data_IF_556833194394
#
_entry.id   IF_556833194394
#
_cell.length_a   1.000
_cell.length_b   1.000
_cell.length_c   1.000
_cell.angle_alpha   90.00
_cell.angle_beta   90.00
_cell.angle_gamma   90.00
#
_symmetry.space_group_name_H-M   'P 1'
#
loop_
_entity.id
_entity.type
_entity.pdbx_description
1 polymer ?
#
# COMPACT_ATOMS: atom_id res chain seq x y z
N UNK A 1 11.23 2.24 -5.69
CA UNK A 1 10.47 3.19 -6.45
C UNK A 1 10.58 4.07 -5.94
N UNK A 2 10.69 5.82 -5.81
CA UNK A 2 10.74 6.78 -5.43
C UNK A 2 9.49 7.29 -4.99
N UNK A 3 8.71 7.17 -3.89
CA UNK A 3 7.22 8.38 -3.58
C UNK A 3 7.22 9.56 -3.87
N UNK A 4 6.21 10.12 -4.89
CA UNK A 4 6.01 11.35 -5.76
C UNK A 4 4.81 11.81 -5.11
N UNK A 5 3.90 11.68 -4.03
CA UNK A 5 2.75 11.61 -3.54
C UNK A 5 1.55 11.98 -4.44
N UNK A 6 0.82 12.63 -4.30
CA UNK A 6 -0.46 12.77 -5.11
C UNK A 6 -0.43 12.08 -6.48
N UNK A 7 0.29 12.29 -6.86
CA UNK A 7 1.00 11.89 -8.17
C UNK A 7 1.36 10.50 -8.49
N UNK A 8 1.41 9.57 -7.13
CA UNK A 8 2.06 8.18 -6.93
C UNK A 8 0.67 7.06 -6.93
N UNK A 9 0.65 6.27 -7.64
CA UNK A 9 -0.43 5.38 -7.70
C UNK A 9 -0.43 4.72 -6.41
N UNK A 10 0.56 4.71 -5.34
CA UNK A 10 -0.03 4.24 -4.24
C UNK A 10 -0.39 5.30 -3.10
N UNK A 11 -1.04 4.85 -2.51
CA UNK A 11 -1.72 5.82 -1.09
C UNK A 11 -0.97 5.62 0.14
N UNK A 12 -0.89 6.74 0.77
CA UNK A 12 -0.14 6.89 1.88
C UNK A 12 0.39 5.22 3.24
N UNK A 13 -0.71 5.03 3.36
CA UNK A 13 -0.77 3.57 3.80
C UNK A 13 0.15 2.56 3.05
N UNK A 14 -0.14 2.31 1.86
CA UNK A 14 0.72 1.42 1.10
C UNK A 14 1.73 1.72 0.93
N UNK A 15 2.05 2.78 1.10
CA UNK A 15 3.67 3.32 1.06
C UNK A 15 4.38 3.28 2.02
N UNK A 16 3.59 3.25 3.21
CA UNK A 16 4.00 2.59 4.73
C UNK A 16 4.51 1.11 4.74
N UNK A 17 3.46 0.55 4.51
CA UNK A 17 3.69 -0.76 4.49
C UNK A 17 4.73 -1.17 3.40
N UNK A 18 4.77 -0.70 2.43
CA UNK A 18 6.24 -0.80 1.56
C UNK A 18 7.67 -0.34 2.18
N UNK A 19 7.54 0.37 2.89
CA UNK A 19 8.72 0.50 3.73
C UNK A 19 9.09 -0.28 5.09
N UNK A 20 7.84 -1.20 5.59
CA UNK A 20 7.52 -2.13 6.44
C UNK A 20 8.10 -3.81 5.88
N UNK A 21 7.76 -3.80 4.53
CA UNK A 21 8.21 -4.68 3.90
C UNK A 21 9.92 -4.72 3.66
N UNK A 22 10.30 -3.98 3.11
CA UNK A 22 11.38 -3.83 2.56
C UNK A 22 12.39 -3.53 3.26
N UNK A 23 12.47 -2.99 4.96
CA UNK A 23 12.72 -3.28 5.86
C UNK A 23 12.74 -4.33 7.26
N UNK A 24 12.01 -5.10 6.32
CA UNK A 24 11.81 -5.96 7.73
C UNK A 24 12.92 -6.87 8.42
N UNK A 25 12.51 -6.56 9.64
CA UNK A 25 13.89 -7.13 10.91
C UNK A 25 14.62 -5.86 11.12
N UNK A 26 14.35 -4.92 10.34
CA UNK A 26 15.39 -3.70 10.76
C UNK A 26 14.81 -2.76 11.90
N UNK A 27 15.59 -2.06 12.71
CA UNK A 27 15.07 -0.65 13.57
C UNK A 27 14.73 0.14 12.50
N UNK A 28 14.34 1.27 13.57
CA UNK A 28 13.17 2.65 13.18
C UNK A 28 13.97 3.52 12.68
N UNK A 29 15.36 3.44 12.84
CA UNK A 29 16.88 4.41 12.30
C UNK A 29 16.41 3.67 10.33
N UNK A 30 16.81 2.43 10.39
CA UNK A 30 16.99 2.62 8.99
C UNK A 30 15.68 2.36 8.22
N UNK A 31 14.41 2.10 8.62
CA UNK A 31 13.67 2.22 8.01
C UNK A 31 13.08 3.82 7.88
N UNK A 32 13.61 4.46 8.56
CA UNK A 32 13.18 6.07 8.39
C UNK A 32 14.04 6.40 7.47
N UNK A 33 15.58 6.19 7.26
CA UNK A 33 16.69 6.46 6.33
C UNK A 33 15.99 6.21 5.05
N UNK A 34 15.44 5.03 4.85
CA UNK A 34 15.16 4.09 3.98
C UNK A 34 14.10 5.29 3.73
N UNK A 35 12.73 5.35 3.75
CA UNK A 35 12.03 6.59 3.73
C UNK A 35 12.45 7.32 3.08
N UNK A 36 13.55 8.14 3.76
CA UNK A 36 14.53 9.66 3.26
C UNK A 36 14.86 9.58 2.02
N UNK A 37 15.59 8.02 1.30
CA UNK A 37 15.90 8.12 0.06
C UNK A 37 15.00 7.44 -1.04
N UNK A 38 13.57 6.85 -0.18
CA UNK A 38 12.72 6.74 -1.55
C UNK A 38 11.54 7.53 -1.08
N UNK A 39 11.63 8.97 -1.08
CA UNK A 39 10.67 10.09 -0.51
C UNK A 39 11.06 10.72 -1.83
N UNK A 40 10.60 11.52 -2.69
CA UNK A 40 11.14 12.64 -3.70
C UNK A 40 11.45 14.19 -2.25
N UNK A 41 12.93 14.46 -2.36
CA UNK A 41 13.33 15.37 -1.47
C UNK A 41 12.70 16.80 -1.74
N UNK A 42 11.53 17.03 -2.15
CA UNK A 42 10.50 17.92 -1.98
C UNK A 42 9.52 17.89 -1.14
N UNK A 43 9.18 16.57 -0.93
CA UNK A 43 8.11 16.09 -0.42
C UNK A 43 8.67 15.67 0.78
N UNK A 44 9.70 15.09 1.17
CA UNK A 44 10.79 14.44 2.23
C UNK A 44 10.72 15.96 2.91
N UNK A 45 11.06 17.29 2.90
CA UNK A 45 10.97 18.18 3.76
C UNK A 45 9.21 18.39 3.87
N UNK A 46 8.27 18.90 3.37
CA UNK A 46 7.04 18.91 3.61
C UNK A 46 6.71 17.98 4.62
N UNK A 47 6.99 16.59 4.45
CA UNK A 47 6.44 15.47 5.43
C UNK A 47 6.97 15.88 6.99
N UNK A 48 8.57 16.31 6.92
CA UNK A 48 8.86 16.05 8.03
C UNK A 48 8.96 17.43 8.98
N UNK A 49 8.55 17.98 7.83
CA UNK A 49 8.51 19.73 8.55
C UNK A 49 9.90 20.38 8.48
N UNK A 50 11.08 19.72 7.99
CA UNK A 50 12.51 20.34 8.21
C UNK A 50 12.71 19.76 9.00
N UNK A 51 11.78 19.07 9.79
CA UNK A 51 12.55 18.53 11.24
C UNK A 51 14.16 17.81 11.23
N UNK A 52 15.12 18.54 11.98
CA UNK A 52 16.21 17.42 11.49
C UNK A 52 16.51 16.14 12.50
N UNK A 53 16.46 15.25 12.14
CA UNK A 53 16.16 14.09 12.87
C UNK A 53 17.55 14.10 13.99
N UNK A 54 16.97 13.65 15.04
CA UNK A 54 17.87 13.45 16.28
C UNK A 54 19.57 12.60 16.20
N UNK A 55 20.23 13.61 16.15
CA UNK A 55 21.73 12.76 16.14
C UNK A 55 21.97 11.87 17.57
N UNK A 56 21.66 10.32 16.84
CA UNK A 56 22.09 9.17 18.00
C UNK A 56 21.15 8.63 18.42
N UNK A 57 20.01 9.17 18.36
CA UNK A 57 18.89 9.14 19.51
C UNK A 57 18.05 7.88 18.65
N UNK A 58 18.14 6.33 19.20
CA UNK A 58 17.12 5.15 18.18
C UNK A 58 15.58 5.53 18.92
N UNK A 59 15.98 5.80 20.04
CA UNK A 59 13.98 6.21 20.75
C UNK A 59 13.64 7.68 19.62
N UNK A 60 13.90 8.07 19.82
CA UNK A 60 13.74 9.61 19.20
C UNK A 60 13.17 8.61 17.49
N UNK A 61 13.88 8.04 16.78
CA UNK A 61 13.74 7.90 15.09
C UNK A 61 11.88 6.71 15.42
N UNK A 62 12.15 6.26 16.49
CA UNK A 62 10.78 5.57 16.64
C UNK A 62 9.62 6.73 16.57
N UNK A 63 9.41 7.92 17.30
CA UNK A 63 8.93 8.81 17.36
C UNK A 63 8.55 9.59 16.02
N UNK A 64 9.53 9.78 15.43
CA UNK A 64 9.97 10.29 14.30
C UNK A 64 9.26 9.29 13.09
N UNK A 65 9.89 8.15 13.11
CA UNK A 65 8.88 7.27 11.55
C UNK A 65 7.77 6.97 12.19
N UNK A 66 6.85 7.58 13.32
CA UNK A 66 5.74 6.95 13.79
C UNK A 66 4.75 8.63 13.15
N UNK A 67 5.30 9.72 13.22
CA UNK A 67 4.94 10.71 13.06
C UNK A 67 5.17 10.88 11.39
N UNK A 68 6.26 10.58 10.62
CA UNK A 68 6.19 10.01 9.18
C UNK A 68 4.86 9.44 8.62
N UNK A 69 4.65 8.79 8.91
CA UNK A 69 3.40 7.43 8.63
C UNK A 69 2.55 8.08 8.77
N UNK A 70 1.87 8.78 9.95
CA UNK A 70 0.75 9.75 10.61
C UNK A 70 0.64 10.82 9.12
N UNK A 71 2.01 11.76 9.31
CA UNK A 71 1.72 12.42 7.78
C UNK A 71 1.45 12.13 6.30
N UNK A 72 2.01 10.95 6.19
CA UNK A 72 1.97 10.02 4.71
C UNK A 72 0.56 9.57 4.91
N UNK A 73 0.01 9.12 5.81
CA UNK A 73 -1.54 8.79 5.94
C UNK A 73 -2.65 9.73 5.73
N UNK A 74 -2.57 10.39 6.90
CA UNK A 74 -3.08 12.06 6.46
C UNK A 74 -3.12 12.96 5.50
N UNK A 75 -1.68 13.00 4.02
CA UNK A 75 -1.95 13.25 2.75
C UNK A 75 -2.65 12.68 1.75
N UNK A 76 -2.25 11.96 1.89
CA UNK A 76 -2.15 10.51 0.89
C UNK A 76 -3.29 9.42 0.75
N UNK A 77 -4.07 9.03 2.06
CA UNK A 77 -5.18 8.16 2.03
C UNK A 77 -5.69 9.35 1.62
N UNK A 78 -6.74 9.89 0.61
CA UNK A 78 -7.46 10.54 0.29
C UNK A 78 -8.51 9.60 -0.47
N UNK A 79 -10.01 10.48 -0.61
CA UNK A 79 -11.28 10.01 -1.27
C UNK A 79 -10.53 9.82 -2.95
N UNK A 80 -9.80 10.80 -3.70
CA UNK A 80 -9.47 10.15 -4.83
C UNK A 80 -8.56 8.72 -5.10
N UNK A 81 -7.57 8.82 -4.18
CA UNK A 81 -7.07 7.42 -4.01
C UNK A 81 -7.63 6.20 -3.71
N UNK A 82 -8.58 6.48 -2.62
CA UNK A 82 -9.78 5.39 -2.41
C UNK A 82 -10.68 5.11 -3.60
N UNK A 83 -11.30 6.32 -4.47
CA UNK A 83 -11.63 5.71 -5.63
C UNK A 83 -10.89 4.62 -6.93
N UNK A 84 -9.54 5.51 -6.83
CA UNK A 84 -8.34 5.10 -7.56
C UNK A 84 -8.47 3.39 -7.45
N UNK A 85 -8.04 2.75 -6.32
CA UNK A 85 -7.92 1.70 -5.43
C UNK A 85 -9.29 0.96 -5.97
N UNK A 86 -10.57 1.68 -5.74
CA UNK A 86 -11.95 0.62 -5.77
C UNK A 86 -11.83 0.35 -6.82
N UNK A 87 -11.73 1.54 -8.21
CA UNK A 87 -11.71 0.81 -9.79
C UNK A 87 -10.52 0.03 -10.05
N UNK A 88 -9.69 0.07 -9.43
CA UNK A 88 -8.58 -1.22 -9.67
C UNK A 88 -8.91 -2.43 -8.79
N UNK A 89 -9.40 -2.63 -8.25
CA UNK A 89 -10.14 -3.60 -7.71
C UNK A 89 -10.99 -4.14 -8.20
N UNK A 90 -12.06 -3.53 -8.60
CA UNK A 90 -13.17 -3.92 -9.77
C UNK A 90 -13.32 -4.71 -10.76
N UNK A 91 -12.10 -3.51 -11.51
CA UNK A 91 -11.69 -4.21 -12.59
C UNK A 91 -10.18 -5.03 -12.96
N UNK A 92 -9.56 -5.59 -11.33
CA UNK A 92 -8.78 -6.56 -11.40
C UNK A 92 -9.26 -8.13 -11.98
N UNK A 93 -9.07 -8.23 -13.30
CA UNK A 93 -8.71 -9.24 -13.46
C UNK A 93 -7.02 -9.88 -13.91
N UNK A 94 -7.39 -11.70 -13.93
CA UNK A 94 -6.10 -12.33 -14.54
C UNK A 94 -5.65 -11.85 -15.80
N UNK A 95 -4.37 -11.57 -16.04
CA UNK A 95 -3.49 -11.10 -17.66
C UNK A 95 -3.56 -12.15 -18.26
N UNK A 96 -3.20 -12.62 -19.53
CA UNK A 96 -2.98 -13.76 -20.01
C UNK A 96 -1.95 -14.40 -20.13
N UNK A 97 -1.05 -13.99 -19.51
CA UNK A 97 0.52 -14.61 -19.03
C UNK A 97 0.65 -14.80 -17.67
N UNK A 98 -0.28 -14.22 -16.72
CA UNK A 98 -0.23 -14.25 -15.63
C UNK A 98 -1.10 -15.47 -14.76
N UNK A 99 0.33 -15.65 -13.73
CA UNK A 99 -0.15 -17.14 -13.02
C UNK A 99 -1.17 -16.88 -11.61
N UNK A 100 -1.85 -17.82 -11.80
CA UNK A 100 -2.59 -17.67 -10.38
C UNK A 100 -2.27 -17.02 -9.41
N UNK A 101 -1.42 -17.64 -9.02
CA UNK A 101 -0.51 -17.09 -7.82
C UNK A 101 -0.27 -15.39 -7.41
N UNK A 102 0.06 -15.03 -9.01
CA UNK A 102 0.48 -13.38 -9.12
C UNK A 102 -0.84 -12.53 -9.26
N UNK A 103 -1.85 -13.03 -10.25
CA UNK A 103 -3.30 -12.47 -9.44
C UNK A 103 -3.93 -12.35 -8.04
N UNK A 104 -3.69 -13.64 -7.34
CA UNK A 104 -4.32 -13.39 -6.09
C UNK A 104 -3.53 -12.45 -5.42
N UNK A 105 -2.53 -12.08 -5.27
CA UNK A 105 -1.74 -11.64 -4.51
C UNK A 105 -1.83 -9.86 -4.96
N UNK A 106 -1.98 -9.79 -6.09
CA UNK A 106 -2.36 -8.30 -6.69
C UNK A 106 -3.77 -7.86 -6.48
N UNK A 107 -4.70 -8.85 -6.45
CA UNK A 107 -6.29 -8.43 -5.40
C UNK A 107 -6.21 -8.51 -4.36
N UNK A 108 -5.47 -9.56 -3.14
CA UNK A 108 -5.29 -9.19 -2.40
C UNK A 108 -4.52 -7.77 -1.38
N UNK A 109 -3.57 -7.64 -2.10
CA UNK A 109 -2.96 -5.88 -2.49
C UNK A 109 -4.20 -4.63 -2.29
N UNK A 110 -4.31 -5.00 -3.44
CA UNK A 110 -5.82 -3.94 -3.41
C UNK A 110 -6.60 -4.02 -2.31
N UNK A 111 -6.95 -5.08 -1.88
CA UNK A 111 -8.14 -5.37 -0.69
C UNK A 111 -7.64 -4.78 0.45
N UNK A 112 -6.10 -5.16 0.49
CA UNK A 112 -5.59 -4.54 2.02
C UNK A 112 -5.48 -2.68 2.06
N UNK A 113 -5.15 -2.74 0.71
CA UNK A 113 -5.22 -0.88 0.25
C UNK A 113 -6.55 -1.00 0.81
N UNK A 114 -7.89 -1.28 0.17
CA UNK A 114 -9.24 -0.48 1.01
C UNK A 114 -9.01 -0.73 2.32
N UNK A 115 -8.90 -1.71 2.68
CA UNK A 115 -8.74 -1.84 4.52
C UNK A 115 -8.01 -1.04 5.04
N UNK A 116 -7.13 -0.25 4.46
CA UNK A 116 -6.18 0.76 5.13
C UNK A 116 -7.10 2.17 4.75
N UNK A 117 -7.18 2.17 3.77
CA UNK A 117 -8.74 3.23 3.43
C UNK A 117 -9.96 3.71 3.75
N UNK A 118 -10.14 2.67 4.65
CA UNK A 118 -11.21 2.26 5.29
C UNK A 118 -12.70 1.46 4.84
N UNK A 119 -12.32 0.77 3.63
CA UNK A 119 -13.33 0.75 2.25
C UNK A 119 -13.23 -0.96 2.48
N UNK A 120 -12.55 -1.89 3.14
CA UNK A 120 -12.14 -3.10 3.09
C UNK A 120 -13.58 -3.61 2.64
N UNK A 121 -13.29 -4.49 1.52
CA UNK A 121 -14.43 -5.38 1.07
C UNK A 121 -14.20 -6.52 1.86
N UNK A 122 -15.80 -6.80 1.67
CA UNK A 122 -16.65 -8.00 2.55
C UNK A 122 -15.78 -9.57 2.07
N UNK A 123 -15.81 -10.63 2.68
CA UNK A 123 -15.39 -11.85 2.34
C UNK A 123 -16.12 -12.33 1.19
N UNK A 124 -16.97 -11.77 0.81
CA UNK A 124 -18.03 -12.13 -0.44
C UNK A 124 -17.73 -11.27 -1.49
N UNK A 125 -17.39 -10.16 -1.39
CA UNK A 125 -16.72 -9.37 -2.36
C UNK A 125 -15.70 -9.68 -2.69
N UNK A 126 -14.83 -10.33 -2.00
CA UNK A 126 -13.63 -10.76 -2.33
C UNK A 126 -13.43 -12.22 -3.36
N UNK A 127 -14.83 -12.81 -2.85
CA UNK A 127 -14.60 -14.41 -3.42
C UNK A 127 -15.17 -14.01 -4.60
N UNK A 128 -17.01 -13.07 -4.85
CA UNK A 128 -17.15 -12.52 -6.18
C UNK A 128 -16.08 -11.93 -7.53
N UNK A 129 -14.69 -11.20 -6.87
CA UNK A 129 -13.91 -10.94 -7.57
C UNK A 129 -12.79 -11.82 -7.76
N UNK A 130 -12.64 -12.32 -6.66
CA UNK A 130 -11.82 -13.62 -7.31
C UNK A 130 -12.25 -14.53 -8.39
N UNK A 131 -13.73 -14.90 -8.28
CA UNK A 131 -14.37 -15.52 -9.55
C UNK A 131 -14.24 -14.96 -10.75
N UNK A 132 -15.08 -13.63 -10.99
CA UNK A 132 -15.09 -12.88 -11.91
C UNK A 132 -13.71 -12.52 -12.60
N UNK A 133 -12.56 -12.17 -11.74
CA UNK A 133 -11.54 -12.05 -12.52
C UNK A 133 -10.80 -12.81 -12.97
N UNK A 134 -10.95 -14.53 -12.54
CA UNK A 134 -10.61 -15.48 -13.31
C UNK A 134 -10.47 -15.44 -14.66
N UNK A 135 -9.48 -16.38 -15.18
CA UNK A 135 -9.58 -16.40 -16.55
C UNK A 135 -9.75 -17.36 -17.44
N UNK A 136 -9.83 -18.58 -16.59
CA UNK A 136 -10.22 -20.40 -16.45
C UNK A 136 -11.28 -20.85 -16.18
N UNK A 137 -12.26 -21.17 -16.80
CA UNK A 137 -13.66 -21.17 -16.02
C UNK A 137 -13.66 -22.75 -15.40
N UNK A 138 -12.70 -23.62 -15.79
CA UNK A 138 -12.10 -24.43 -15.10
C UNK A 138 -11.39 -24.34 -12.86
N UNK A 139 -11.21 -23.31 -13.47
CA UNK A 139 -10.79 -22.71 -11.87
C UNK A 139 -12.07 -21.94 -11.10
N UNK A 140 -12.90 -21.30 -11.85
CA UNK A 140 -13.92 -20.61 -11.59
C UNK A 140 -14.76 -21.71 -10.90
N UNK A 141 -15.22 -22.57 -11.36
CA UNK A 141 -15.81 -24.33 -10.95
C UNK A 141 -15.47 -24.60 -9.62
N UNK A 142 -13.85 -24.24 -9.04
CA UNK A 142 -13.47 -24.55 -7.89
C UNK A 142 -13.93 -23.62 -6.50
N UNK A 143 -14.17 -21.82 -6.95
CA UNK A 143 -14.62 -20.99 -6.24
C UNK A 143 -15.94 -21.03 -6.13
N UNK A 144 -16.09 -21.95 -4.75
CA UNK A 144 -17.99 -21.93 -4.74
C UNK A 144 -18.48 -20.32 -4.29
N UNK A 145 -19.66 -20.21 -5.38
CA UNK A 145 -20.08 -19.15 -5.12
C UNK A 145 -21.25 -19.75 -4.25
N UNK A 146 -21.52 -19.33 -2.87
CA UNK A 146 -22.53 -19.39 -1.56
C UNK A 146 -22.48 -17.71 -1.00
#
# INVERSE_FOLDING_TARGET
>A
SIFIGNDDDRSGSTFCREIDQAMEGHNAVSRYLWAKHNIDPGLWRKLTNSLEPPARCHESYEWHLNRLYQELRRRFDTDEALARTEYKFNTCVQQPSETLFKFIGRLETLADELVYLRAGPRQSTLKRRLYDGLSSNHLKEKVEIE
#
